data_IF_111706652057
#
_entry.id   IF_111706652057
#
_cell.length_a   1.000
_cell.length_b   1.000
_cell.length_c   1.000
_cell.angle_alpha   90.00
_cell.angle_beta   90.00
_cell.angle_gamma   90.00
#
_symmetry.space_group_name_H-M   'P 1'
#
loop_
_entity.id
_entity.type
_entity.pdbx_description
1 polymer ?
#
# COMPACT_ATOMS: atom_id res chain seq x y z
N UNK A 1 7.28 5.74 -6.84
CA UNK A 1 6.73 5.88 -8.14
C UNK A 1 5.09 6.66 -8.47
N UNK A 2 4.81 7.30 -7.60
CA UNK A 2 4.08 8.51 -7.36
C UNK A 2 4.53 9.77 -7.74
N UNK A 3 6.05 10.01 -7.37
CA UNK A 3 6.62 10.90 -8.46
C UNK A 3 6.66 10.73 -9.12
N UNK A 4 7.33 9.58 -9.85
CA UNK A 4 7.75 9.29 -11.55
C UNK A 4 6.51 9.35 -12.26
N UNK A 5 5.18 8.96 -11.62
CA UNK A 5 3.92 9.32 -12.45
C UNK A 5 3.59 10.75 -12.64
N UNK A 6 4.08 11.46 -11.83
CA UNK A 6 3.58 13.10 -11.80
C UNK A 6 4.49 13.33 -12.71
N UNK A 7 5.80 13.43 -12.28
CA UNK A 7 7.13 14.05 -13.37
C UNK A 7 6.48 13.46 -14.87
N UNK A 8 5.69 12.33 -15.31
CA UNK A 8 5.87 11.91 -16.45
C UNK A 8 3.97 12.67 -16.88
N UNK A 9 3.15 13.03 -16.17
CA UNK A 9 1.55 13.35 -16.44
C UNK A 9 2.31 15.09 -16.52
N UNK A 10 3.83 15.72 -16.18
CA UNK A 10 4.26 16.66 -16.18
C UNK A 10 4.89 17.09 -17.53
N UNK A 11 5.37 15.64 -18.12
CA UNK A 11 5.94 16.24 -19.33
C UNK A 11 7.29 16.12 -19.12
N UNK A 12 7.94 15.49 -18.30
CA UNK A 12 9.21 15.17 -17.96
C UNK A 12 10.09 14.11 -19.09
N UNK A 13 11.22 14.38 -19.55
CA UNK A 13 11.81 13.44 -20.42
C UNK A 13 12.03 11.80 -19.46
N UNK A 14 11.84 10.75 -20.52
CA UNK A 14 11.84 9.37 -20.02
C UNK A 14 13.20 9.61 -19.62
N UNK A 15 14.15 9.56 -20.50
CA UNK A 15 15.55 9.16 -20.07
C UNK A 15 16.13 10.11 -18.65
N UNK A 16 15.79 11.36 -18.84
CA UNK A 16 16.10 11.88 -16.78
C UNK A 16 15.23 11.34 -15.62
N UNK A 17 13.99 10.62 -15.88
CA UNK A 17 13.38 9.88 -15.61
C UNK A 17 14.25 8.86 -15.02
N UNK A 18 14.54 8.15 -15.51
CA UNK A 18 15.34 6.72 -15.61
C UNK A 18 16.62 7.30 -14.92
N UNK A 19 17.29 8.21 -15.62
CA UNK A 19 18.53 8.64 -14.55
C UNK A 19 18.36 9.23 -12.95
N UNK A 20 17.45 9.56 -12.94
CA UNK A 20 17.18 10.45 -11.53
C UNK A 20 16.66 9.02 -10.14
N UNK A 21 15.96 7.65 -11.66
CA UNK A 21 15.77 6.14 -10.61
C UNK A 21 16.92 6.29 -10.09
N UNK A 22 18.07 5.98 -11.20
CA UNK A 22 19.19 5.58 -10.88
C UNK A 22 19.84 5.96 -9.50
N UNK A 23 19.79 7.71 -9.84
CA UNK A 23 20.25 8.44 -8.58
C UNK A 23 19.94 7.92 -7.12
N UNK A 24 18.68 7.92 -7.14
CA UNK A 24 17.62 7.42 -6.38
C UNK A 24 17.89 6.40 -5.34
N UNK A 25 18.13 5.38 -6.06
CA UNK A 25 19.13 3.67 -5.39
C UNK A 25 20.33 3.80 -5.13
N UNK A 26 21.02 4.77 -5.98
CA UNK A 26 22.82 5.63 -5.69
C UNK A 26 22.47 5.78 -3.69
N UNK A 27 21.60 7.20 -3.70
CA UNK A 27 21.49 7.97 -2.29
C UNK A 27 21.06 6.72 -1.37
N UNK A 28 20.12 6.19 -1.70
CA UNK A 28 19.21 5.30 -0.60
C UNK A 28 19.82 4.33 -0.47
N UNK A 29 21.11 3.50 -1.15
CA UNK A 29 22.08 2.34 -0.75
C UNK A 29 22.84 2.61 -0.16
N UNK A 30 23.65 3.87 -0.68
CA UNK A 30 24.77 4.46 0.48
C UNK A 30 24.83 5.37 1.77
N UNK A 31 23.07 5.84 1.96
CA UNK A 31 22.32 6.44 2.97
C UNK A 31 22.20 5.22 3.84
N UNK A 32 21.46 4.12 3.66
CA UNK A 32 21.24 2.98 4.58
C UNK A 32 22.55 2.15 4.55
N UNK A 33 23.64 1.96 4.22
CA UNK A 33 24.05 1.09 4.13
C UNK A 33 25.45 1.06 4.65
N UNK A 34 25.57 2.57 4.71
CA UNK A 34 27.03 3.66 5.42
C UNK A 34 26.69 3.43 6.65
N UNK A 35 25.40 3.46 6.95
CA UNK A 35 25.60 4.35 8.42
C UNK A 35 26.20 5.51 9.13
N UNK A 36 26.08 6.82 8.11
CA UNK A 36 26.84 8.04 7.78
C UNK A 36 28.16 7.96 8.15
N UNK A 37 29.07 6.23 7.78
CA UNK A 37 30.50 6.24 7.31
C UNK A 37 30.54 7.33 6.13
N UNK A 38 32.04 7.36 6.17
CA UNK A 38 32.72 7.43 4.65
C UNK A 38 33.04 6.08 4.22
N UNK A 39 32.56 5.82 2.68
CA UNK A 39 32.69 4.63 1.88
C UNK A 39 34.36 5.10 1.17
N UNK A 40 35.44 4.71 1.28
CA UNK A 40 36.60 4.80 1.22
C UNK A 40 37.72 3.90 0.87
N UNK A 41 38.67 4.24 -0.32
CA UNK A 41 39.67 3.16 -0.68
C UNK A 41 38.91 2.24 -2.18
N UNK A 42 39.44 1.20 -2.32
CA UNK A 42 38.62 0.24 -3.29
C UNK A 42 37.42 -0.21 -3.44
N UNK A 43 36.32 -0.36 -4.27
CA UNK A 43 35.32 -0.20 -3.76
C UNK A 43 34.81 -1.67 -5.16
N UNK A 44 34.22 -3.00 -4.62
CA UNK A 44 34.24 -4.18 -5.72
C UNK A 44 32.68 -4.43 -6.26
N UNK A 45 32.41 -3.86 -7.23
CA UNK A 45 30.47 -3.96 -7.61
C UNK A 45 30.13 -5.57 -7.49
N UNK A 46 29.47 -5.93 -6.71
CA UNK A 46 29.19 -7.57 -6.84
C UNK A 46 27.76 -7.61 -6.95
N UNK A 47 27.33 -8.85 -7.26
CA UNK A 47 25.86 -9.28 -7.58
C UNK A 47 25.22 -8.56 -8.76
N UNK A 48 23.78 -9.03 -8.79
CA UNK A 48 22.87 -9.25 -10.32
C UNK A 48 23.10 -7.46 -10.57
N UNK A 49 22.51 -6.97 -10.10
CA UNK A 49 22.25 -5.78 -10.40
C UNK A 49 23.36 -4.77 -11.24
N UNK A 50 24.49 -4.23 -9.96
CA UNK A 50 25.60 -3.96 -10.52
C UNK A 50 26.11 -5.16 -11.62
N UNK A 51 26.33 -6.09 -11.65
CA UNK A 51 26.63 -6.94 -12.71
C UNK A 51 25.92 -6.59 -14.28
N UNK A 52 25.06 -6.60 -14.62
CA UNK A 52 23.91 -6.24 -15.65
C UNK A 52 24.02 -4.76 -15.88
N UNK A 53 23.31 -3.80 -15.42
CA UNK A 53 23.56 -2.67 -15.12
C UNK A 53 24.79 -1.25 -15.60
N UNK A 54 25.12 -1.83 -16.50
CA UNK A 54 26.83 -0.60 -16.06
C UNK A 54 26.41 0.69 -15.71
N UNK A 55 25.36 1.26 -15.89
CA UNK A 55 25.22 2.97 -15.90
C UNK A 55 24.68 3.01 -14.07
N UNK A 56 24.37 1.78 -13.49
CA UNK A 56 24.20 2.20 -11.91
C UNK A 56 25.59 1.65 -11.24
N UNK A 57 26.30 1.07 -12.24
CA UNK A 57 27.76 1.17 -11.68
C UNK A 57 28.46 2.40 -11.62
N UNK A 58 28.47 3.43 -13.14
CA UNK A 58 29.03 4.72 -13.17
C UNK A 58 28.55 5.77 -12.07
N UNK A 59 27.26 5.33 -12.05
CA UNK A 59 26.75 6.52 -11.02
C UNK A 59 27.02 6.26 -9.49
N UNK A 60 27.04 4.83 -8.91
CA UNK A 60 27.86 4.76 -7.97
C UNK A 60 29.47 5.34 -7.70
N UNK A 61 29.98 4.96 -8.89
CA UNK A 61 31.68 5.82 -8.93
C UNK A 61 31.74 6.65 -8.85
N UNK A 62 30.54 7.52 -9.81
CA UNK A 62 30.43 9.23 -9.33
C UNK A 62 30.45 9.70 -8.26
N UNK A 63 29.39 8.93 -7.68
CA UNK A 63 28.35 9.49 -6.16
C UNK A 63 29.59 9.37 -5.06
N UNK A 64 30.10 8.62 -4.76
CA UNK A 64 31.05 7.93 -4.19
C UNK A 64 32.83 8.80 -4.53
N UNK A 65 32.76 9.14 -5.67
CA UNK A 65 33.88 9.97 -5.81
C UNK A 65 34.68 9.51 -6.22
N UNK A 66 35.12 7.68 -6.88
CA UNK A 66 35.87 7.22 -7.18
C UNK A 66 36.84 7.04 -8.11
N UNK A 67 38.21 7.13 -7.47
CA UNK A 67 39.17 7.43 -8.76
C UNK A 67 39.51 5.75 -9.80
N UNK A 68 39.76 6.11 -10.68
CA UNK A 68 40.18 5.03 -12.04
C UNK A 68 41.36 4.18 -11.36
N UNK A 69 40.66 2.52 -11.41
CA UNK A 69 40.87 1.94 -10.60
C UNK A 69 40.92 1.56 -9.46
N UNK A 70 39.97 2.51 -8.81
CA UNK A 70 39.28 1.96 -7.12
C UNK A 70 38.22 1.20 -7.66
N UNK A 71 37.68 1.11 -8.73
CA UNK A 71 36.46 0.79 -8.91
C UNK A 71 36.83 -1.15 -9.09
N UNK A 72 36.75 -2.14 -8.71
CA UNK A 72 36.62 -3.36 -9.19
C UNK A 72 35.15 -4.04 -9.62
N UNK A 73 35.07 -4.51 -10.87
CA UNK A 73 34.37 -5.12 -11.46
C UNK A 73 34.69 -6.41 -11.97
N UNK A 74 34.72 -7.32 -11.37
CA UNK A 74 34.94 -8.43 -11.59
C UNK A 74 33.79 -9.43 -12.94
N UNK A 75 34.59 -9.76 -13.51
CA UNK A 75 34.02 -10.77 -14.74
C UNK A 75 33.33 -11.98 -14.29
N UNK A 76 32.05 -11.76 -14.26
CA UNK A 76 31.04 -12.88 -12.95
C UNK A 76 30.74 -12.64 -11.72
N UNK A 77 30.90 -10.83 -11.19
CA UNK A 77 30.51 -10.18 -10.47
C UNK A 77 28.75 -11.02 -9.10
N UNK A 78 28.06 -11.50 -10.16
CA UNK A 78 26.82 -12.02 -10.09
C UNK A 78 26.85 -13.21 -9.33
N UNK A 79 28.13 -13.75 -9.45
CA UNK A 79 28.14 -15.53 -9.16
C UNK A 79 28.91 -15.69 -7.32
N UNK A 80 29.71 -14.32 -7.36
CA UNK A 80 30.35 -14.37 -6.19
C UNK A 80 29.65 -14.52 -4.90
N UNK A 81 28.70 -14.66 -4.32
CA UNK A 81 28.17 -15.44 -3.21
C UNK A 81 28.17 -16.66 -3.20
N UNK A 82 27.81 -17.50 -4.41
CA UNK A 82 27.76 -18.94 -4.83
C UNK A 82 29.41 -19.44 -4.69
N UNK A 83 30.31 -18.61 -5.12
CA UNK A 83 31.78 -19.03 -5.52
C UNK A 83 32.12 -18.82 -3.81
N UNK A 84 31.93 -17.82 -3.01
CA UNK A 84 32.32 -18.18 -1.39
C UNK A 84 31.73 -19.45 -1.14
N UNK A 85 30.30 -19.92 -1.07
CA UNK A 85 30.17 -20.77 -0.52
C UNK A 85 30.63 -21.98 -0.75
N UNK A 86 31.11 -22.04 -1.90
CA UNK A 86 31.79 -23.44 -2.44
C UNK A 86 32.93 -23.72 -2.26
N UNK A 87 33.76 -22.09 -1.98
CA UNK A 87 34.83 -22.18 -1.03
C UNK A 87 35.38 -22.68 -0.12
N UNK A 88 33.83 -21.38 0.89
CA UNK A 88 33.77 -22.23 2.40
C UNK A 88 33.55 -23.87 2.76
N UNK A 89 32.48 -24.34 1.46
CA UNK A 89 32.72 -25.78 1.90
C UNK A 89 33.56 -26.67 1.59
N UNK A 90 34.86 -26.47 1.00
CA UNK A 90 35.75 -26.92 0.61
C UNK A 90 36.36 -27.85 2.34
N UNK A 91 35.89 -27.19 3.05
CA UNK A 91 36.41 -27.40 4.52
C UNK A 91 35.27 -28.70 4.83
N UNK A 92 34.57 -28.95 4.44
CA UNK A 92 33.28 -29.95 5.15
C UNK A 92 34.01 -31.06 4.59
N UNK A 93 33.90 -32.23 5.01
CA UNK A 93 33.61 -33.79 5.04
C UNK A 93 32.72 -33.99 3.52
N UNK A 94 33.41 -35.13 2.86
CA UNK A 94 32.66 -35.79 1.69
C UNK A 94 31.41 -36.80 1.98
N UNK A 95 29.73 -35.92 1.80
CA UNK A 95 29.40 -37.20 2.03
C UNK A 95 28.53 -37.64 1.07
N UNK A 96 28.26 -38.88 1.11
CA UNK A 96 27.29 -39.99 -0.08
C UNK A 96 26.13 -39.56 -0.38
N UNK A 97 25.49 -39.61 -1.48
CA UNK A 97 24.27 -39.47 -1.93
C UNK A 97 23.31 -39.83 -0.74
N UNK A 98 23.77 -41.20 -0.62
CA UNK A 98 23.03 -42.40 0.28
C UNK A 98 22.72 -41.79 1.46
N UNK A 99 23.92 -41.17 2.08
CA UNK A 99 24.04 -40.75 3.75
C UNK A 99 23.23 -39.11 3.81
N UNK A 100 22.78 -38.33 2.23
CA UNK A 100 22.22 -36.97 2.97
C UNK A 100 20.41 -37.81 2.39
N UNK A 101 20.18 -38.38 1.55
CA UNK A 101 19.28 -39.49 1.54
C UNK A 101 18.31 -39.75 2.92
N UNK A 102 19.33 -40.32 3.36
CA UNK A 102 19.45 -40.56 5.07
C UNK A 102 19.23 -39.64 6.06
N UNK A 103 19.67 -38.28 5.80
CA UNK A 103 19.51 -37.21 6.44
C UNK A 103 18.20 -36.33 6.15
N UNK A 104 18.08 -36.48 4.69
CA UNK A 104 16.64 -35.71 4.66
C UNK A 104 15.74 -36.21 5.17
N UNK A 105 15.49 -37.77 5.03
CA UNK A 105 14.58 -38.28 5.47
C UNK A 105 13.92 -38.20 7.45
N UNK A 106 15.12 -37.64 7.91
CA UNK A 106 14.79 -37.65 9.28
C UNK A 106 14.37 -36.06 9.54
N UNK A 107 14.92 -34.67 8.72
CA UNK A 107 14.12 -33.56 8.18
C UNK A 107 12.47 -33.24 7.96
N UNK A 108 12.38 -34.27 7.69
CA UNK A 108 10.54 -34.59 7.21
C UNK A 108 9.60 -34.63 8.31
N UNK A 109 10.22 -34.32 9.48
CA UNK A 109 9.41 -33.89 10.96
C UNK A 109 8.40 -32.34 10.57
N UNK A 110 7.20 -32.83 11.13
CA UNK A 110 5.95 -32.10 10.60
C UNK A 110 7.04 -30.41 11.60
N UNK A 111 6.84 -28.90 10.95
CA UNK A 111 7.47 -28.06 12.38
C UNK A 111 5.70 -28.16 12.79
N UNK A 112 6.21 -28.68 14.03
CA UNK A 112 4.97 -28.32 15.17
C UNK A 112 5.60 -27.07 15.46
N UNK A 113 5.26 -25.73 15.31
CA UNK A 113 5.46 -24.66 15.53
C UNK A 113 5.15 -24.60 17.58
N UNK A 114 5.99 -25.37 17.83
CA UNK A 114 5.56 -24.72 19.50
C UNK A 114 6.64 -23.77 20.01
N UNK A 115 6.48 -22.61 19.59
CA UNK A 115 7.02 -21.38 20.29
C UNK A 115 6.71 -20.15 19.79
N UNK A 116 6.13 -19.98 18.37
CA UNK A 116 6.10 -18.31 17.78
C UNK A 116 4.45 -18.33 18.32
N UNK A 117 4.64 -17.08 19.20
CA UNK A 117 2.90 -16.82 19.13
C UNK A 117 2.50 -17.11 18.71
N UNK A 118 1.47 -17.71 18.01
CA UNK A 118 0.78 -17.27 16.46
C UNK A 118 -0.60 -16.40 17.10
N UNK A 119 -0.75 -14.98 15.82
CA UNK A 119 -1.40 -14.37 16.11
C UNK A 119 -3.00 -15.22 15.92
N UNK A 120 -3.64 -14.68 16.86
CA UNK A 120 -5.19 -15.07 16.87
C UNK A 120 -5.68 -14.57 15.68
N UNK A 121 -6.80 -15.68 14.98
CA UNK A 121 -7.59 -15.70 13.39
C UNK A 121 -8.02 -14.19 13.65
N UNK A 122 -8.88 -13.77 12.38
CA UNK A 122 -9.29 -12.55 12.26
C UNK A 122 -10.22 -12.35 12.84
N UNK A 123 -11.28 -13.98 12.76
CA UNK A 123 -12.71 -14.78 13.30
C UNK A 123 -12.54 -15.33 13.81
N UNK A 124 -12.90 -15.43 14.99
CA UNK A 124 -12.91 -17.14 15.54
C UNK A 124 -13.99 -18.14 14.83
N UNK A 125 -15.03 -17.48 14.71
CA UNK A 125 -15.70 -18.44 13.47
C UNK A 125 -16.42 -17.58 13.01
N UNK A 126 -17.95 -17.95 12.17
CA UNK A 126 -18.67 -17.69 11.16
C UNK A 126 -19.40 -17.12 11.68
N UNK A 127 -19.60 -16.81 12.96
CA UNK A 127 -20.83 -16.21 13.53
C UNK A 127 -20.49 -14.48 13.96
N UNK A 128 -19.24 -14.78 14.85
CA UNK A 128 -18.30 -13.27 15.33
C UNK A 128 -17.83 -12.66 13.73
N UNK A 129 -17.95 -13.12 11.89
CA UNK A 129 -17.54 -12.29 11.07
C UNK A 129 -18.92 -11.81 10.99
N UNK A 130 -20.06 -12.95 11.17
CA UNK A 130 -21.54 -12.43 10.31
C UNK A 130 -22.04 -11.34 11.59
N UNK A 131 -21.80 -11.03 12.83
CA UNK A 131 -21.73 -10.28 13.92
C UNK A 131 -21.18 -8.79 13.87
N UNK A 132 -19.89 -8.96 13.10
CA UNK A 132 -18.74 -7.78 12.61
C UNK A 132 -19.46 -7.60 11.39
N UNK A 133 -19.99 -7.89 10.53
CA UNK A 133 -20.11 -7.90 9.19
C UNK A 133 -21.70 -6.42 9.29
N UNK A 134 -22.97 -7.04 10.31
CA UNK A 134 -24.13 -6.78 10.58
C UNK A 134 -23.74 -5.44 11.36
N UNK A 135 -22.91 -4.97 12.36
CA UNK A 135 -21.95 -4.21 12.79
C UNK A 135 -21.92 -3.18 12.06
N UNK A 136 -20.84 -3.22 11.18
CA UNK A 136 -19.92 -2.44 10.16
C UNK A 136 -21.21 -2.09 9.04
N UNK A 137 -22.50 -2.62 8.87
CA UNK A 137 -23.63 -2.08 7.80
C UNK A 137 -24.42 -1.43 8.82
N UNK A 138 -24.35 -1.17 9.98
CA UNK A 138 -25.03 0.25 10.64
C UNK A 138 -24.65 1.40 10.15
N UNK A 139 -23.42 1.49 9.97
CA UNK A 139 -22.67 2.87 9.91
C UNK A 139 -22.72 2.90 8.67
N UNK A 140 -23.06 2.84 7.26
CA UNK A 140 -23.43 3.22 6.27
C UNK A 140 -24.50 4.63 6.05
N UNK A 141 -24.32 5.31 4.96
CA UNK A 141 -24.70 6.47 5.11
C UNK A 141 -25.84 6.01 4.29
N UNK A 142 -27.04 6.60 4.49
CA UNK A 142 -28.67 6.52 4.23
C UNK A 142 -28.79 7.07 2.07
N UNK A 143 -29.38 5.96 1.95
CA UNK A 143 -29.41 5.98 0.04
C UNK A 143 -30.98 6.09 0.03
N UNK A 144 -31.22 7.17 -0.83
CA UNK A 144 -32.22 7.13 -2.29
C UNK A 144 -32.36 6.64 -3.24
N UNK A 145 -33.31 5.91 -3.89
CA UNK A 145 -33.44 6.11 -5.25
C UNK A 145 -33.16 7.52 -6.26
N UNK A 146 -32.46 7.51 -6.89
CA UNK A 146 -31.82 8.78 -7.74
C UNK A 146 -33.23 8.89 -8.47
N UNK A 147 -34.22 8.36 -8.92
CA UNK A 147 -35.21 8.53 -9.82
C UNK A 147 -36.20 8.98 -9.14
N UNK A 148 -36.72 8.99 -8.04
CA UNK A 148 -37.39 9.13 -7.17
C UNK A 148 -36.85 11.01 -6.56
N UNK A 149 -35.93 10.60 -6.49
CA UNK A 149 -35.20 12.33 -6.20
C UNK A 149 -35.90 13.46 -6.89
N UNK A 150 -35.84 14.48 -6.04
CA UNK A 150 -36.23 16.22 -6.94
C UNK A 150 -35.55 17.21 -5.96
N UNK A 151 -35.47 18.26 -6.49
CA UNK A 151 -34.70 19.66 -5.63
C UNK A 151 -33.45 19.55 -6.14
N UNK A 152 -32.52 20.06 -5.20
CA UNK A 152 -30.95 20.63 -5.25
C UNK A 152 -30.54 19.25 -4.86
N UNK A 153 -29.38 18.92 -5.52
CA UNK A 153 -28.48 17.86 -5.15
C UNK A 153 -26.96 18.36 -4.98
N UNK A 154 -25.94 17.76 -4.50
CA UNK A 154 -24.61 18.20 -4.03
C UNK A 154 -24.07 17.01 -5.07
N UNK A 155 -22.74 17.79 -5.53
CA UNK A 155 -21.71 16.32 -6.40
C UNK A 155 -20.49 16.54 -5.59
N UNK A 156 -19.71 15.67 -5.15
CA UNK A 156 -18.22 15.57 -4.75
C UNK A 156 -17.97 14.68 -5.88
N UNK A 157 -16.56 15.33 -6.23
CA UNK A 157 -15.67 14.21 -7.04
C UNK A 157 -14.44 13.94 -6.07
N UNK A 158 -13.80 12.70 -6.04
CA UNK A 158 -12.67 12.22 -5.41
C UNK A 158 -11.89 12.08 -6.48
N UNK A 159 -10.52 12.79 -6.76
CA UNK A 159 -9.54 12.15 -7.68
C UNK A 159 -8.62 11.87 -7.00
N UNK A 160 -8.23 10.56 -6.29
CA UNK A 160 -6.94 9.75 -6.04
C UNK A 160 -5.84 9.76 -7.09
N UNK A 161 -4.85 9.21 -6.55
CA UNK A 161 -3.82 8.79 -7.42
C UNK A 161 -3.57 7.53 -7.79
N UNK A 162 -4.74 6.59 -7.51
CA UNK A 162 -4.97 5.00 -7.87
C UNK A 162 -6.68 4.94 -8.63
N UNK A 163 -7.60 5.92 -8.01
CA UNK A 163 -9.02 5.54 -7.81
C UNK A 163 -9.62 6.99 -7.82
N UNK A 164 -10.62 7.38 -9.29
CA UNK A 164 -11.34 8.19 -8.45
C UNK A 164 -12.50 7.72 -8.38
N UNK A 165 -13.80 8.88 -7.50
CA UNK A 165 -14.89 7.98 -6.71
C UNK A 165 -15.81 9.96 -7.27
N UNK A 166 -16.90 9.30 -7.34
CA UNK A 166 -17.85 10.47 -7.57
C UNK A 166 -19.64 10.13 -6.79
N UNK A 167 -19.88 11.26 -5.98
CA UNK A 167 -20.79 10.88 -5.23
C UNK A 167 -22.07 12.01 -5.26
N UNK A 168 -23.04 11.64 -5.41
CA UNK A 168 -24.01 12.59 -5.53
C UNK A 168 -25.55 12.71 -4.52
N UNK A 169 -25.64 13.51 -3.80
CA UNK A 169 -26.24 13.54 -2.64
C UNK A 169 -27.73 14.65 -2.43
N UNK A 170 -28.31 14.17 -1.82
CA UNK A 170 -29.89 15.29 -1.59
C UNK A 170 -28.97 16.30 -0.09
N UNK A 171 -29.92 17.41 -0.39
CA UNK A 171 -29.91 18.23 1.44
C UNK A 171 -29.86 17.76 2.37
N UNK A 172 -30.47 16.39 2.78
CA UNK A 172 -30.05 15.69 3.87
C UNK A 172 -28.80 14.88 3.86
N UNK A 173 -27.58 14.99 2.80
CA UNK A 173 -26.79 13.90 2.69
C UNK A 173 -26.96 13.12 2.29
N UNK A 174 -28.15 12.02 2.27
CA UNK A 174 -28.53 10.75 1.48
C UNK A 174 -27.90 10.55 -0.13
N UNK A 175 -27.52 9.50 0.29
CA UNK A 175 -26.52 8.90 -1.11
C UNK A 175 -27.45 9.22 -2.23
N UNK A 176 -27.32 9.38 -3.49
CA UNK A 176 -28.40 9.07 -4.96
C UNK A 176 -27.64 8.60 -5.30
N UNK A 177 -26.49 8.91 -6.10
CA UNK A 177 -25.25 8.09 -6.80
C UNK A 177 -23.89 8.11 -6.16
N UNK A 178 -23.68 6.78 -6.15
CA UNK A 178 -22.17 6.74 -5.76
C UNK A 178 -21.40 5.52 -7.43
N UNK A 179 -20.43 6.08 -7.79
CA UNK A 179 -19.16 5.25 -8.54
C UNK A 179 -17.73 5.22 -7.93
N UNK A 180 -17.34 4.40 -8.40
CA UNK A 180 -16.32 4.40 -7.94
C UNK A 180 -14.93 3.17 -8.89
N UNK A 181 -14.40 4.52 -9.53
CA UNK A 181 -13.50 3.54 -10.66
C UNK A 181 -11.86 3.41 -10.70
N UNK A 182 -11.33 2.11 -10.71
CA UNK A 182 -9.57 2.10 -10.71
C UNK A 182 -9.68 2.95 -11.83
N UNK A 183 -8.09 3.93 -11.70
CA UNK A 183 -7.57 4.55 -12.68
C UNK A 183 -6.97 4.03 -13.52
N UNK A 184 -6.24 2.55 -13.86
CA UNK A 184 -6.13 1.57 -14.64
C UNK A 184 -5.10 1.74 -15.78
N UNK A 185 -4.53 3.35 -15.87
CA UNK A 185 -4.15 3.48 -17.34
C UNK A 185 -4.56 4.74 -17.65
N UNK A 186 -6.45 4.72 -17.62
CA UNK A 186 -7.19 5.78 -18.19
C UNK A 186 -7.13 7.12 -17.82
N UNK A 187 -7.08 7.86 -18.87
CA UNK A 187 -6.65 9.73 -18.18
C UNK A 187 -7.71 10.07 -17.29
N UNK A 188 -7.80 10.96 -16.01
CA UNK A 188 -8.98 11.04 -14.92
C UNK A 188 -9.83 12.29 -15.75
N UNK A 189 -9.70 12.78 -16.92
CA UNK A 189 -10.70 13.59 -17.31
C UNK A 189 -11.67 12.32 -18.23
N UNK A 190 -10.99 11.90 -18.67
CA UNK A 190 -11.95 10.86 -19.24
C UNK A 190 -12.75 10.06 -18.56
N UNK A 191 -11.82 9.47 -17.26
CA UNK A 191 -13.10 8.91 -15.86
C UNK A 191 -13.77 9.55 -15.19
N UNK A 192 -13.99 10.80 -15.32
CA UNK A 192 -14.51 11.77 -14.75
C UNK A 192 -15.77 11.95 -15.82
N UNK A 193 -15.31 12.26 -16.96
CA UNK A 193 -16.68 12.63 -18.11
C UNK A 193 -17.16 11.25 -18.22
N UNK A 194 -17.09 10.06 -18.15
CA UNK A 194 -17.59 9.11 -18.12
C UNK A 194 -18.38 8.98 -16.88
N UNK A 195 -17.95 8.66 -16.04
CA UNK A 195 -18.90 8.97 -14.64
C UNK A 195 -20.38 10.26 -14.50
N UNK A 196 -19.44 11.32 -14.96
CA UNK A 196 -20.28 12.75 -15.19
C UNK A 196 -21.51 11.88 -16.22
N UNK A 197 -21.66 11.75 -17.02
CA UNK A 197 -22.65 10.92 -18.23
C UNK A 197 -23.57 9.80 -17.72
N UNK A 198 -22.81 9.10 -16.86
CA UNK A 198 -23.67 8.00 -16.57
C UNK A 198 -24.69 8.52 -15.46
N UNK A 199 -24.32 9.33 -13.95
CA UNK A 199 -24.97 10.49 -13.35
C UNK A 199 -25.93 11.02 -14.28
N UNK A 200 -25.83 12.10 -15.23
CA UNK A 200 -26.29 12.42 -15.96
C UNK A 200 -27.77 11.81 -16.65
N UNK A 201 -27.58 10.63 -17.24
CA UNK A 201 -28.59 9.62 -17.64
C UNK A 201 -29.16 9.11 -16.89
N UNK A 202 -29.33 8.81 -15.47
CA UNK A 202 -30.27 8.69 -14.34
C UNK A 202 -30.75 9.92 -13.60
N UNK A 203 -30.59 11.07 -13.63
CA UNK A 203 -30.81 11.89 -12.96
C UNK A 203 -32.22 12.23 -13.77
N UNK A 204 -33.55 12.67 -12.99
CA UNK A 204 -34.78 13.51 -13.40
C UNK A 204 -34.79 14.43 -13.72
N UNK A 205 -35.20 15.18 -14.80
CA UNK A 205 -35.50 16.51 -14.68
C UNK A 205 -35.90 17.32 -13.96
N UNK A 206 -36.52 16.56 -12.60
CA UNK A 206 -36.69 17.99 -11.10
C UNK A 206 -35.31 17.73 -10.48
N UNK A 207 -34.87 16.73 -10.74
CA UNK A 207 -33.00 16.88 -10.33
C UNK A 207 -32.26 18.07 -10.30
N UNK A 208 -31.14 18.66 -9.94
CA UNK A 208 -30.56 19.43 -10.60
C UNK A 208 -29.03 19.64 -9.81
N UNK A 209 -27.91 19.61 -10.14
CA UNK A 209 -26.46 19.63 -8.82
C UNK A 209 -27.17 21.37 -8.74
N UNK A 210 -26.82 21.91 -7.65
CA UNK A 210 -27.22 22.99 -6.91
C UNK A 210 -25.74 23.58 -6.73
N UNK A 211 -24.24 22.53 -6.71
CA UNK A 211 -22.93 22.61 -6.28
C UNK A 211 -22.10 21.42 -6.06
N UNK A 212 -21.42 21.69 -6.70
CA UNK A 212 -20.01 20.73 -7.11
C UNK A 212 -18.71 20.72 -6.07
N UNK A 213 -17.79 19.99 -5.76
CA UNK A 213 -16.77 20.35 -5.05
C UNK A 213 -15.92 19.05 -5.70
N UNK A 214 -14.49 19.16 -5.89
CA UNK A 214 -13.60 18.24 -6.26
C UNK A 214 -12.14 18.15 -5.11
N UNK A 215 -11.78 16.72 -4.85
CA UNK A 215 -10.62 16.99 -3.89
C UNK A 215 -10.00 15.60 -5.09
N UNK A 216 -8.93 15.77 -3.89
CA UNK A 216 -7.29 14.53 -3.97
C UNK A 216 -6.83 15.43 -5.24
N UNK A 217 -5.37 14.42 -5.96
CA UNK A 217 -4.34 14.77 -6.38
C UNK A 217 -4.99 15.40 -8.03
N UNK A 218 -6.04 14.80 -8.22
CA UNK A 218 -6.63 15.83 -10.00
C UNK A 218 -7.39 17.03 -9.70
N UNK A 219 -7.83 17.43 -8.72
CA UNK A 219 -8.75 18.72 -8.37
C UNK A 219 -8.52 19.71 -9.05
N UNK A 220 -7.28 20.28 -9.25
CA UNK A 220 -7.30 21.62 -10.40
C UNK A 220 -7.88 21.10 -11.64
N UNK A 221 -7.21 20.02 -12.11
CA UNK A 221 -7.13 19.51 -13.19
C UNK A 221 -8.72 19.49 -13.85
N UNK A 222 -9.46 18.80 -12.63
CA UNK A 222 -11.20 18.59 -13.22
C UNK A 222 -11.61 19.66 -12.74
N UNK A 223 -11.38 20.93 -11.81
CA UNK A 223 -12.29 21.79 -11.60
C UNK A 223 -11.99 22.93 -13.15
N UNK A 224 -10.87 22.82 -13.27
CA UNK A 224 -10.56 23.32 -14.54
C UNK A 224 -11.09 22.87 -15.92
N UNK A 225 -11.62 21.45 -15.91
CA UNK A 225 -11.82 20.72 -17.33
C UNK A 225 -13.22 21.09 -17.47
N UNK A 226 -14.19 20.48 -15.98
CA UNK A 226 -15.34 20.11 -16.06
C UNK A 226 -16.60 21.27 -15.57
N UNK A 227 -15.24 22.83 -15.05
CA UNK A 227 -16.34 24.09 -14.61
C UNK A 227 -16.64 23.49 -13.23
N UNK A 228 -16.13 22.99 -12.12
CA UNK A 228 -16.74 22.65 -10.55
C UNK A 228 -16.41 23.63 -9.52
N UNK A 229 -17.47 23.64 -9.21
CA UNK A 229 -17.23 25.31 -8.25
C UNK A 229 -16.46 25.22 -6.95
N UNK A 230 -16.18 24.53 -6.54
CA UNK A 230 -15.28 24.44 -5.44
C UNK A 230 -14.17 23.07 -5.55
N UNK A 231 -12.66 23.88 -5.10
CA UNK A 231 -12.27 22.89 -4.62
C UNK A 231 -11.27 22.82 -3.60
N UNK A 232 -11.23 21.60 -2.34
CA UNK A 232 -11.48 21.21 -0.92
C UNK A 232 -10.54 20.50 -0.40
N UNK A 233 -9.38 20.33 0.21
CA UNK A 233 -8.40 19.60 0.65
C UNK A 233 -9.08 18.23 1.24
N UNK A 234 -8.73 17.50 0.33
CA UNK A 234 -8.89 15.38 0.84
C UNK A 234 -9.05 15.43 2.58
N UNK A 235 -7.93 16.47 3.40
CA UNK A 235 -8.18 15.76 5.05
C UNK A 235 -9.28 16.42 5.46
N UNK A 236 -9.52 17.39 4.59
CA UNK A 236 -10.93 18.43 5.13
C UNK A 236 -12.20 17.56 4.87
N UNK A 237 -12.36 17.24 3.65
CA UNK A 237 -13.22 16.52 3.32
C UNK A 237 -13.28 15.00 3.92
N UNK A 238 -12.53 14.58 3.99
CA UNK A 238 -12.28 13.05 5.56
C UNK A 238 -12.80 13.35 6.08
N UNK A 239 -12.59 14.30 7.01
CA UNK A 239 -13.00 14.88 8.22
C UNK A 239 -14.31 15.04 8.26
N UNK A 240 -14.98 15.80 7.39
CA UNK A 240 -16.65 16.64 7.21
C UNK A 240 -16.90 14.82 7.34
N UNK A 241 -16.85 14.29 6.20
CA UNK A 241 -17.44 13.21 6.00
C UNK A 241 -17.59 12.27 7.32
N UNK A 242 -16.32 11.66 8.09
CA UNK A 242 -16.31 11.07 9.41
C UNK A 242 -17.00 12.08 10.49
N UNK A 243 -17.11 13.04 10.64
CA UNK A 243 -18.12 14.03 11.98
C UNK A 243 -19.85 13.71 11.23
N UNK A 244 -19.74 13.23 10.10
CA UNK A 244 -21.24 13.24 10.00
C UNK A 244 -22.04 11.38 10.26
N UNK A 245 -20.60 10.46 10.07
CA UNK A 245 -20.63 9.10 10.26
C UNK A 245 -21.15 9.02 12.12
N UNK A 246 -19.88 9.59 12.99
CA UNK A 246 -19.27 10.12 13.99
C UNK A 246 -19.27 11.35 14.56
N UNK A 247 -20.35 12.11 15.28
CA UNK A 247 -20.24 13.18 15.27
C UNK A 247 -18.89 13.42 16.69
N UNK A 248 -18.68 12.66 17.39
CA UNK A 248 -17.36 12.33 18.77
C UNK A 248 -16.04 11.26 17.84
N UNK A 249 -16.17 12.01 16.69
CA UNK A 249 -14.67 11.13 16.21
C UNK A 249 -13.51 11.95 16.53
N UNK A 250 -12.49 11.45 17.12
CA UNK A 250 -11.21 11.42 17.68
C UNK A 250 -10.48 11.39 16.53
N UNK A 251 -10.14 10.19 16.09
CA UNK A 251 -9.07 9.83 15.06
C UNK A 251 -9.75 9.10 13.56
N UNK A 252 -8.88 9.62 12.80
CA UNK A 252 -9.53 8.73 11.53
C UNK A 252 -7.91 8.20 11.02
N UNK A 253 -8.45 7.00 10.46
CA UNK A 253 -7.39 5.93 9.49
C UNK A 253 -7.69 6.09 8.08
N UNK A 254 -7.58 6.95 7.27
CA UNK A 254 -7.40 6.56 5.66
C UNK A 254 -6.30 5.71 5.28
N UNK A 255 -6.15 4.66 4.80
CA UNK A 255 -5.67 3.84 3.96
C UNK A 255 -6.24 3.89 2.65
N UNK A 256 -5.40 4.09 1.38
CA UNK A 256 -5.18 4.44 0.35
C UNK A 256 -4.18 3.29 -0.48
N UNK A 257 -4.53 3.49 -2.14
CA UNK A 257 -3.56 2.25 -2.29
C UNK A 257 -2.01 2.58 -2.18
N UNK A 258 -1.28 3.68 -2.49
CA UNK A 258 -0.31 4.63 -2.38
C UNK A 258 0.17 4.87 -0.87
N UNK A 259 -0.94 5.58 -0.34
CA UNK A 259 -0.44 6.34 0.58
C UNK A 259 -1.33 5.80 1.90
N UNK A 260 -0.99 6.74 3.00
CA UNK A 260 -1.28 6.22 3.99
C UNK A 260 -1.94 7.93 5.05
N UNK A 261 -3.35 8.60 5.58
CA UNK A 261 -3.59 9.63 6.23
C UNK A 261 -3.82 9.11 7.73
N UNK A 262 -4.16 10.13 7.87
CA UNK A 262 -4.59 9.88 9.65
C UNK A 262 -4.54 11.56 10.28
N UNK A 263 -5.99 11.49 11.12
CA UNK A 263 -6.25 12.55 11.28
C UNK A 263 -6.56 12.59 12.68
N UNK A 264 -6.14 13.31 14.22
CA UNK A 264 -6.59 13.57 15.31
C UNK A 264 -7.27 14.77 15.42
N UNK A 265 -8.45 14.26 15.91
CA UNK A 265 -9.94 15.32 15.51
C UNK A 265 -10.53 15.97 17.10
N UNK A 266 -10.97 16.91 17.49
CA UNK A 266 -11.49 17.24 18.49
C UNK A 266 -12.55 18.44 18.26
N UNK A 267 -13.67 17.86 18.30
CA UNK A 267 -15.10 17.85 18.06
C UNK A 267 -14.67 19.05 16.71
N UNK A 268 -14.96 18.29 15.76
CA UNK A 268 -15.01 18.41 14.26
C UNK A 268 -13.76 18.80 13.53
N UNK A 269 -12.76 19.46 14.41
CA UNK A 269 -11.38 20.03 13.92
C UNK A 269 -10.43 19.33 14.26
N UNK A 270 -9.68 19.35 12.94
CA UNK A 270 -8.71 18.34 12.59
C UNK A 270 -7.04 18.76 13.28
N UNK A 271 -6.86 18.49 14.46
CA UNK A 271 -5.90 19.03 15.64
C UNK A 271 -4.34 18.59 14.64
N UNK A 272 -4.09 17.03 14.62
CA UNK A 272 -2.94 17.10 14.01
C UNK A 272 -3.19 16.01 12.59
N UNK A 273 -2.04 16.22 11.95
CA UNK A 273 -2.07 15.23 10.79
C UNK A 273 -0.80 14.25 10.83
N UNK A 274 -1.15 13.34 10.23
CA UNK A 274 -0.40 12.41 9.74
C UNK A 274 0.02 11.65 8.56
N UNK A 275 1.12 11.85 7.87
CA UNK A 275 0.90 11.84 6.20
C UNK A 275 2.11 10.62 5.96
N UNK A 276 2.17 9.79 5.31
CA UNK A 276 2.91 8.79 4.99
C UNK A 276 2.48 8.59 3.38
N UNK A 277 3.79 9.45 2.32
CA UNK A 277 3.61 8.67 1.21
C UNK A 277 4.70 7.81 0.53
N UNK A 278 5.91 7.66 1.30
CA UNK A 278 7.41 7.07 1.34
C UNK A 278 7.11 5.10 1.88
N UNK A 279 6.51 4.88 2.21
CA UNK A 279 6.18 3.68 2.82
C UNK A 279 4.86 2.82 2.79
N UNK A 280 5.31 1.67 1.51
CA UNK A 280 4.38 0.96 0.48
C UNK A 280 4.09 -0.44 1.63
N UNK A 281 4.53 -0.63 2.59
CA UNK A 281 4.49 -1.56 3.56
C UNK A 281 2.84 -1.56 4.80
N UNK A 282 2.49 -0.57 4.18
CA UNK A 282 1.84 0.27 5.13
C UNK A 282 -0.02 0.39 4.26
N UNK A 283 0.16 -0.33 3.22
CA UNK A 283 -0.41 0.53 2.12
C UNK A 283 -1.49 -0.69 1.16
N UNK A 284 -2.53 -0.11 0.88
CA UNK A 284 -3.55 -1.64 0.17
C UNK A 284 -2.99 -2.21 -1.17
N UNK A 285 -1.90 -1.45 -2.30
CA UNK A 285 -1.07 -2.09 -3.08
C UNK A 285 0.04 -3.27 -2.71
N UNK A 286 0.22 -2.90 -1.17
CA UNK A 286 1.07 -4.25 -1.16
C UNK A 286 0.14 -5.14 -1.16
N UNK A 287 -1.24 -5.71 -0.50
CA UNK A 287 -1.79 -6.89 -0.65
C UNK A 287 -2.01 -7.08 -2.03
N UNK A 288 -2.52 -6.02 -2.82
CA UNK A 288 -2.91 -6.35 -4.17
C UNK A 288 -1.81 -7.13 -4.74
N UNK A 289 -0.56 -6.27 -4.63
CA UNK A 289 0.35 -6.95 -5.23
C UNK A 289 0.83 -8.51 -5.09
N UNK A 290 0.58 -8.33 -3.46
CA UNK A 290 0.62 -9.88 -3.23
C UNK A 290 -0.15 -10.79 -4.13
N UNK A 291 -1.63 -10.43 -3.81
CA UNK A 291 -2.87 -11.28 -4.50
C UNK A 291 -2.25 -11.94 -5.41
N UNK A 292 -2.12 -10.51 -6.57
CA UNK A 292 -1.52 -10.88 -8.02
C UNK A 292 -0.41 -11.70 -8.16
N UNK A 293 0.77 -11.75 -7.45
CA UNK A 293 1.27 -12.85 -7.09
C UNK A 293 1.19 -14.19 -7.01
N UNK A 294 0.01 -14.54 -6.06
CA UNK A 294 -0.50 -15.48 -5.83
C UNK A 294 -1.59 -15.79 -7.13
N UNK A 295 -2.31 -15.30 -7.99
CA UNK A 295 -3.04 -15.24 -9.11
C UNK A 295 -4.24 -15.54 -8.51
N UNK A 296 -4.45 -14.64 -7.58
CA UNK A 296 -5.90 -14.20 -6.78
C UNK A 296 -6.16 -12.60 -7.12
N UNK A 297 -7.51 -12.43 -7.07
CA UNK A 297 -8.07 -11.33 -6.86
C UNK A 297 -7.74 -10.53 -5.40
N UNK A 298 -8.43 -9.59 -4.97
CA UNK A 298 -8.79 -9.47 -3.87
C UNK A 298 -9.81 -9.36 -2.93
N UNK A 299 -10.84 -9.96 -3.33
CA UNK A 299 -12.02 -10.49 -2.61
C UNK A 299 -12.03 -12.19 -2.26
N UNK A 300 -10.76 -12.72 -3.54
CA UNK A 300 -10.45 -14.01 -2.93
C UNK A 300 -9.40 -14.04 -2.04
N UNK A 301 -8.42 -13.06 -1.85
CA UNK A 301 -7.40 -12.90 -0.92
C UNK A 301 -7.95 -12.91 0.02
N UNK A 302 -8.76 -11.66 0.30
CA UNK A 302 -9.43 -11.53 1.80
C UNK A 302 -10.01 -12.74 2.55
N UNK A 303 -10.51 -13.29 1.42
CA UNK A 303 -11.79 -14.77 2.05
C UNK A 303 -10.63 -15.65 2.40
N UNK A 304 -9.49 -15.72 1.90
CA UNK A 304 -8.42 -16.38 1.78
C UNK A 304 -7.78 -16.45 3.58
N UNK A 305 -7.90 -14.98 3.81
CA UNK A 305 -7.33 -14.77 4.71
C UNK A 305 -8.11 -14.97 5.72
N UNK A 306 -9.54 -14.39 6.13
CA UNK A 306 -10.48 -14.88 6.69
C UNK A 306 -10.85 -16.26 7.28
N UNK A 307 -10.47 -16.87 6.25
CA UNK A 307 -10.51 -18.53 6.94
C UNK A 307 -8.61 -18.89 7.23
N UNK A 308 -7.80 -18.31 8.10
CA UNK A 308 -6.97 -18.82 8.66
C UNK A 308 -7.24 -18.98 9.97
N UNK A 309 -6.55 -19.93 10.45
CA UNK A 309 -6.68 -20.32 12.23
C UNK A 309 -5.33 -20.35 13.07
N UNK A 310 -4.34 -20.15 12.12
CA UNK A 310 -2.86 -19.69 12.94
C UNK A 310 -2.11 -18.85 11.94
N UNK A 311 -2.85 -17.43 12.05
CA UNK A 311 -1.91 -16.35 10.81
C UNK A 311 -0.78 -16.55 11.35
N UNK A 312 0.09 -16.45 10.78
CA UNK A 312 1.76 -15.73 10.42
C UNK A 312 2.53 -14.62 10.95
N UNK A 313 2.50 -14.13 12.07
CA UNK A 313 3.44 -13.48 12.89
C UNK A 313 4.63 -12.97 12.25
N UNK A 314 4.49 -12.16 10.57
CA UNK A 314 5.24 -11.78 10.46
C UNK A 314 6.33 -10.31 10.46
N UNK A 315 5.77 -9.77 11.64
CA UNK A 315 6.08 -8.73 11.95
C UNK A 315 6.33 -7.57 11.73
N UNK A 316 6.30 -6.46 12.13
CA UNK A 316 6.16 -4.66 11.39
C UNK A 316 7.81 -4.46 10.50
N UNK A 317 7.70 -5.23 8.99
CA UNK A 317 8.67 -4.58 8.61
C UNK A 317 8.02 -3.65 6.97
N UNK A 318 9.53 -3.17 6.28
CA UNK A 318 9.49 -3.04 5.12
C UNK A 318 8.84 -3.99 3.98
N UNK A 319 8.08 -3.87 3.12
CA UNK A 319 7.76 -4.97 1.89
C UNK A 319 8.88 -5.62 1.71
N UNK A 320 10.17 -5.36 1.56
CA UNK A 320 11.28 -6.02 0.64
C UNK A 320 11.08 -7.22 1.42
N UNK A 321 11.44 -6.68 2.66
CA UNK A 321 11.93 -7.90 4.10
C UNK A 321 10.58 -8.25 4.46
N UNK A 322 9.06 -8.09 4.52
CA UNK A 322 7.99 -8.62 4.60
C UNK A 322 8.06 -9.76 3.19
N UNK A 323 8.41 -10.08 1.86
CA UNK A 323 8.35 -10.23 0.83
C UNK A 323 9.43 -11.66 1.45
N UNK A 324 10.73 -11.43 2.04
CA UNK A 324 11.63 -12.15 2.39
C UNK A 324 10.85 -13.44 3.30
N UNK A 325 10.20 -12.79 4.15
CA UNK A 325 9.84 -13.20 5.66
C UNK A 325 8.69 -14.26 5.09
N UNK A 326 7.41 -13.81 4.02
CA UNK A 326 6.52 -14.80 3.29
C UNK A 326 7.20 -15.70 2.66
N UNK A 327 8.22 -15.44 1.60
CA UNK A 327 9.06 -16.57 1.20
C UNK A 327 9.66 -17.56 2.35
N UNK A 328 9.96 -17.17 3.31
CA UNK A 328 10.67 -18.33 4.80
C UNK A 328 9.59 -18.76 5.41
N UNK A 329 8.38 -18.32 5.52
CA UNK A 329 7.24 -18.70 6.16
C UNK A 329 6.53 -20.16 4.79
N UNK A 330 6.51 -19.60 3.66
CA UNK A 330 6.16 -20.34 2.97
C UNK A 330 6.96 -21.99 2.76
N UNK A 331 8.38 -21.62 2.91
CA UNK A 331 9.46 -23.00 3.08
C UNK A 331 9.58 -23.64 4.27
N UNK A 332 8.68 -23.32 5.24
CA UNK A 332 8.31 -23.60 6.44
C UNK A 332 6.66 -24.50 6.46
N UNK A 333 6.47 -24.25 5.69
CA UNK A 333 5.09 -24.79 5.29
C UNK A 333 3.73 -24.04 5.56
N UNK A 334 3.83 -22.78 5.60
CA UNK A 334 2.88 -22.14 6.08
C UNK A 334 1.54 -22.16 5.01
N UNK A 335 0.00 -22.56 5.39
CA UNK A 335 -0.49 -22.29 4.44
C UNK A 335 -0.91 -20.55 3.75
N UNK A 336 -1.71 -20.47 2.61
CA UNK A 336 -1.44 -19.22 1.91
C UNK A 336 -2.44 -18.78 2.98
N UNK A 337 -3.29 -19.14 3.67
CA UNK A 337 -4.47 -18.15 4.24
C UNK A 337 -3.99 -17.46 5.59
N UNK A 338 -2.88 -18.76 5.97
CA UNK A 338 -2.30 -18.56 7.58
C UNK A 338 -1.20 -16.84 7.06
N UNK A 339 -0.65 -17.23 5.98
CA UNK A 339 0.34 -16.18 5.19
C UNK A 339 -0.50 -15.41 5.48
N UNK A 340 -1.86 -14.91 4.33
CA UNK A 340 -2.71 -13.61 3.73
C UNK A 340 -3.16 -12.81 5.17
N UNK A 341 -3.22 -13.86 6.42
CA UNK A 341 -3.76 -13.49 7.84
C UNK A 341 -2.92 -12.64 8.04
N UNK A 342 -1.89 -13.24 8.62
CA UNK A 342 -0.36 -12.13 8.86
C UNK A 342 0.13 -11.34 8.20
N UNK A 343 -0.42 -11.20 6.29
CA UNK A 343 0.10 -9.98 5.90
C UNK A 343 -0.77 -8.66 6.07
N UNK A 344 -2.41 -8.72 6.21
CA UNK A 344 -3.15 -7.96 6.76
C UNK A 344 -3.18 -7.81 8.19
N UNK A 345 -2.32 -8.23 9.43
CA UNK A 345 -2.07 -7.77 10.26
C UNK A 345 -1.18 -7.09 10.43
N UNK A 346 0.05 -7.21 9.33
CA UNK A 346 1.31 -6.52 9.00
C UNK A 346 1.33 -5.16 8.41
N UNK A 347 0.15 -5.42 7.83
CA UNK A 347 -0.38 -3.78 7.16
C UNK A 347 -0.66 -2.99 8.01
N UNK A 348 -1.73 -3.48 9.10
CA UNK A 348 -2.09 -2.41 9.83
C UNK A 348 -1.20 -2.54 11.03
N UNK A 349 -0.27 -3.58 11.82
CA UNK A 349 0.68 -2.85 12.65
C UNK A 349 1.53 -2.05 11.80
N UNK A 350 2.25 -2.31 10.69
CA UNK A 350 2.99 -1.35 10.03
C UNK A 350 2.28 0.16 9.88
N UNK A 351 1.00 0.22 10.00
CA UNK A 351 0.02 1.43 9.75
C UNK A 351 0.58 2.27 11.21
N UNK A 352 0.06 1.47 12.58
CA UNK A 352 0.36 2.25 13.36
C UNK A 352 1.33 2.29 14.10
N UNK A 353 2.50 1.65 13.90
CA UNK A 353 3.55 1.45 14.64
C UNK A 353 4.78 2.02 14.11
N UNK A 354 4.69 2.01 12.67
CA UNK A 354 5.62 2.28 11.90
C UNK A 354 5.63 3.58 11.09
N UNK A 355 4.49 4.47 10.71
CA UNK A 355 4.08 5.49 10.32
C UNK A 355 3.69 6.42 11.43
N UNK A 356 2.76 6.11 12.29
CA UNK A 356 2.05 6.53 13.05
C UNK A 356 2.60 6.73 14.46
N UNK A 357 3.61 5.64 14.55
CA UNK A 357 4.62 5.76 15.79
C UNK A 357 4.14 5.50 17.47
N UNK A 358 2.62 5.19 16.89
CA UNK A 358 1.81 5.02 18.61
C UNK A 358 1.90 4.33 19.53
N UNK A 359 2.43 5.06 20.59
CA UNK A 359 2.91 4.26 22.12
C UNK A 359 2.11 3.31 22.73
N UNK A 360 0.78 4.02 23.08
CA UNK A 360 -0.35 3.20 23.31
C UNK A 360 -2.03 3.76 22.84
N UNK A 361 -2.58 2.59 23.08
CA UNK A 361 -4.21 3.02 22.32
C UNK A 361 -4.56 4.06 23.07
N UNK A 362 -4.39 4.86 24.28
CA UNK A 362 -4.66 5.98 24.68
C UNK A 362 -4.86 7.31 23.59
N UNK A 363 -3.37 7.04 22.87
CA UNK A 363 -3.26 8.04 21.30
C UNK A 363 -4.31 8.40 20.84
N UNK A 364 -5.44 7.30 20.28
CA UNK A 364 -6.04 7.56 19.05
C UNK A 364 -7.37 7.22 19.82
N UNK A 365 -7.93 7.18 21.16
CA UNK A 365 -9.17 8.10 21.52
C UNK A 365 -10.11 6.20 21.14
N UNK A 366 -11.21 6.23 21.76
CA UNK A 366 -12.36 5.44 21.49
C UNK A 366 -13.04 5.49 20.28
N UNK A 367 -13.24 6.63 19.51
CA UNK A 367 -14.16 7.13 18.45
C UNK A 367 -12.78 6.95 17.13
N UNK A 368 -12.90 5.92 16.49
CA UNK A 368 -12.25 5.74 15.52
C UNK A 368 -12.79 5.46 13.96
N UNK A 369 -12.50 5.93 13.01
CA UNK A 369 -13.16 5.65 11.82
C UNK A 369 -11.88 5.66 10.70
N UNK A 370 -12.17 4.37 10.17
CA UNK A 370 -11.09 3.44 9.35
C UNK A 370 -11.96 3.98 8.29
N UNK A 371 -10.93 4.32 7.07
CA UNK A 371 -11.55 4.54 5.15
C UNK A 371 -10.52 4.51 4.56
N UNK A 372 -11.12 4.37 3.29
CA UNK A 372 -10.07 4.18 2.16
C UNK A 372 -9.96 2.91 1.33
N UNK A 373 -9.70 2.89 0.25
CA UNK A 373 -10.14 1.63 -0.72
C UNK A 373 -8.71 0.27 -0.39
N UNK A 374 -8.12 0.05 1.12
CA UNK A 374 -7.40 -0.66 1.74
C UNK A 374 -9.28 -1.20 2.89
N UNK A 375 -9.91 -0.86 3.49
CA UNK A 375 -10.98 -0.64 4.29
C UNK A 375 -12.11 -1.41 3.38
#
# INVERSE_FOLDING_TARGET
KTDVQSLMKEGAERADIAASIFQAVVNQTISGLACGRRIVGNVAFLGGPLYFLPELRKRFSETLRLLPGQTISPENSHLFVALGAALLGKKNDVVSISELDRRSAVYSLPLSMDGVPGLPPLFRDGEERREFGERHRRSGTPRKEIASASGPAYLGIDVGSTTTKAVLTDGDGRILFSDYRMQGGSEPLRTVSEMLKELYSRMPESLFIKSSCVTGYGEKLIQTAFGVDMGEIETVAHTRAAGKIDPDVEFIIDIGGQDMKCLKTEKGTIRQIFLNEACSSGCGSFLQNFAESLGMDMDEFVSCAERSRSPVDLGTRCTVFMNSKVRQAQKEGSSIEDISAGLVYSVVRNALYKVLKIKSADEIGDHIVVQGGTF
#
